data_IF_089678183966
#
_entry.id   IF_089678183966
#
_cell.length_a   1.000
_cell.length_b   1.000
_cell.length_c   1.000
_cell.angle_alpha   90.00
_cell.angle_beta   90.00
_cell.angle_gamma   90.00
#
_symmetry.space_group_name_H-M   'P 1'
#
loop_
_entity.id
_entity.type
_entity.pdbx_description
1 polymer ?
#
# COMPACT_ATOMS: atom_id res chain seq x y z
N UNK A 1 -2.97 -16.60 -11.21
CA UNK A 1 -3.05 -14.78 -10.66
C UNK A 1 -1.94 -14.24 -10.50
N UNK A 2 -0.45 -14.61 -10.00
CA UNK A 2 0.65 -14.10 -10.21
C UNK A 2 1.36 -13.37 -11.62
N UNK A 3 0.98 -14.63 -12.67
CA UNK A 3 1.46 -13.74 -14.08
C UNK A 3 0.39 -12.99 -14.34
N UNK A 4 -0.81 -12.76 -13.80
CA UNK A 4 -1.66 -11.38 -14.38
C UNK A 4 -1.47 -10.82 -13.35
N UNK A 5 -0.81 -10.20 -12.28
CA UNK A 5 -0.63 -9.71 -11.66
C UNK A 5 0.96 -9.06 -12.03
N UNK A 6 2.01 -9.70 -12.74
CA UNK A 6 2.91 -9.31 -13.23
C UNK A 6 2.74 -8.57 -14.55
N UNK A 7 1.71 -8.61 -15.45
CA UNK A 7 1.62 -8.02 -16.60
C UNK A 7 0.63 -7.15 -16.23
N UNK A 8 -0.11 -7.15 -15.30
CA UNK A 8 -0.77 -5.59 -14.97
C UNK A 8 0.14 -4.57 -14.11
N UNK A 9 0.66 -5.04 -13.57
CA UNK A 9 2.09 -3.99 -12.80
C UNK A 9 3.19 -3.52 -13.85
N UNK A 10 3.65 -4.38 -14.50
CA UNK A 10 4.52 -3.95 -15.82
C UNK A 10 3.00 -2.85 -16.72
N UNK A 11 2.26 -2.79 -16.96
CA UNK A 11 1.38 -1.79 -17.97
C UNK A 11 1.35 -0.77 -16.79
N UNK A 12 0.92 -0.98 -15.39
CA UNK A 12 0.54 0.66 -14.62
C UNK A 12 2.23 1.36 -14.66
N UNK A 13 2.47 0.27 -14.22
CA UNK A 13 3.86 1.19 -13.84
C UNK A 13 4.40 2.68 -14.05
N UNK A 14 4.54 2.72 -15.78
CA UNK A 14 5.31 4.15 -16.21
C UNK A 14 4.24 5.03 -15.66
N UNK A 15 2.94 4.54 -15.42
CA UNK A 15 1.58 5.71 -14.76
C UNK A 15 1.84 6.23 -13.58
N UNK A 16 2.48 5.12 -12.59
CA UNK A 16 2.43 5.24 -11.32
C UNK A 16 3.79 5.96 -10.81
N UNK A 17 4.60 5.94 -11.98
CA UNK A 17 6.19 6.64 -11.63
C UNK A 17 5.99 7.94 -11.94
N UNK A 18 5.02 8.25 -12.80
CA UNK A 18 4.73 9.90 -13.73
C UNK A 18 4.15 10.56 -12.55
N UNK A 19 3.03 9.74 -12.05
CA UNK A 19 1.78 10.62 -11.10
C UNK A 19 2.24 10.92 -10.13
N UNK A 20 3.08 9.80 -9.46
CA UNK A 20 3.18 9.85 -7.79
C UNK A 20 4.41 10.19 -7.75
N UNK A 21 5.39 10.09 -8.56
CA UNK A 21 6.77 10.45 -8.75
C UNK A 21 7.82 9.89 -7.85
N UNK A 22 7.75 8.25 -8.10
CA UNK A 22 8.25 7.33 -7.14
C UNK A 22 8.88 6.57 -8.10
N UNK A 23 10.24 5.65 -7.74
CA UNK A 23 11.08 4.89 -8.40
C UNK A 23 10.33 3.71 -9.19
N UNK A 24 10.72 2.74 -9.66
CA UNK A 24 10.35 1.65 -10.56
C UNK A 24 9.86 0.18 -9.27
N UNK A 25 10.90 0.59 -8.48
CA UNK A 25 11.24 -0.13 -6.93
C UNK A 25 10.03 -0.13 -6.09
N UNK A 26 9.35 1.38 -5.94
CA UNK A 26 8.09 1.58 -5.16
C UNK A 26 6.68 1.34 -5.83
N UNK A 27 6.67 1.52 -7.21
CA UNK A 27 5.80 1.51 -8.15
C UNK A 27 5.24 0.47 -7.86
N UNK A 28 6.22 -0.62 -8.18
CA UNK A 28 5.77 -2.11 -8.00
C UNK A 28 4.95 -2.54 -7.01
N UNK A 29 5.98 -2.02 -5.91
CA UNK A 29 5.44 -2.55 -4.44
C UNK A 29 3.85 -1.60 -4.16
N UNK A 30 4.09 -0.32 -4.56
CA UNK A 30 2.41 0.10 -4.65
C UNK A 30 1.41 -0.91 -5.20
N UNK A 31 1.50 -0.92 -6.17
CA UNK A 31 0.82 -1.70 -7.11
C UNK A 31 0.75 -3.23 -6.33
N UNK A 32 1.72 -3.99 -6.04
CA UNK A 32 1.54 -5.50 -5.58
C UNK A 32 0.69 -5.70 -4.38
N UNK A 33 0.96 -4.52 -3.38
CA UNK A 33 0.34 -4.21 -1.89
C UNK A 33 -1.44 -3.87 -2.45
N UNK A 34 -1.55 -3.27 -3.22
CA UNK A 34 -3.20 -2.79 -3.34
C UNK A 34 -3.72 -4.10 -3.97
N UNK A 35 -2.75 -4.75 -5.21
CA UNK A 35 -3.38 -5.47 -6.22
C UNK A 35 -4.12 -6.80 -5.36
N UNK A 36 -2.94 -6.92 -3.77
CA UNK A 36 -3.19 -8.03 -3.28
C UNK A 36 -4.38 -7.98 -2.18
N UNK A 37 -4.84 -6.41 -1.46
CA UNK A 37 -5.74 -5.83 -1.13
C UNK A 37 -6.86 -6.04 -1.66
N UNK A 38 -7.34 -5.60 -2.71
CA UNK A 38 -7.98 -5.68 -3.70
C UNK A 38 -8.45 -7.25 -3.85
N UNK A 39 -7.66 -7.91 -4.38
CA UNK A 39 -7.88 -9.43 -4.63
C UNK A 39 -8.41 -10.71 -3.10
N UNK A 40 -8.11 -10.10 -2.50
CA UNK A 40 -8.89 -10.28 -1.00
C UNK A 40 -10.37 -10.30 -0.82
N UNK A 41 -10.39 -8.75 -1.05
CA UNK A 41 -11.68 -8.28 -1.06
C UNK A 41 -12.62 -9.16 -2.14
N UNK A 42 -12.40 -8.88 -3.35
CA UNK A 42 -13.27 -9.33 -4.69
C UNK A 42 -13.42 -10.99 -4.07
N UNK A 43 -12.08 -11.91 -3.60
CA UNK A 43 -13.01 -13.43 -3.25
C UNK A 43 -13.64 -13.35 -1.94
N UNK A 44 -14.15 -12.32 -0.82
CA UNK A 44 -14.95 -12.05 0.21
C UNK A 44 -16.31 -11.72 -0.92
N UNK A 45 -16.19 -11.16 -1.89
CA UNK A 45 -17.25 -10.90 -2.42
C UNK A 45 -17.77 -11.92 -3.24
N UNK A 46 -17.60 -13.12 -3.80
CA UNK A 46 -17.41 -13.76 -4.72
C UNK A 46 -18.04 -14.59 -4.13
N UNK A 47 -17.21 -15.39 -2.63
CA UNK A 47 -17.72 -16.45 -1.88
C UNK A 47 -19.30 -15.83 -1.18
N UNK A 48 -19.42 -14.71 -0.97
CA UNK A 48 -20.61 -14.55 -0.25
C UNK A 48 -20.21 -14.15 1.20
N UNK A 49 -18.88 -13.87 1.59
CA UNK A 49 -18.46 -14.28 3.10
C UNK A 49 -18.00 -12.31 3.46
N UNK A 50 -18.79 -11.53 2.40
CA UNK A 50 -17.75 -9.86 2.60
C UNK A 50 -19.12 -9.40 3.34
N UNK A 51 -19.16 -8.31 4.51
CA UNK A 51 -19.57 -8.34 4.95
C UNK A 51 -19.58 -6.62 5.44
N UNK A 52 -18.59 -6.02 4.88
CA UNK A 52 -18.26 -4.47 4.07
C UNK A 52 -19.21 -4.18 3.46
N UNK A 53 -19.97 -2.78 3.93
CA UNK A 53 -20.87 -2.06 3.09
C UNK A 53 -19.64 -1.84 1.89
N UNK A 54 -20.11 -0.72 0.43
CA UNK A 54 -19.40 -0.12 -0.50
C UNK A 54 -18.54 1.12 -0.11
N UNK A 55 -19.27 2.02 1.29
CA UNK A 55 -18.61 2.53 1.68
C UNK A 55 -17.30 2.41 2.58
N UNK A 56 -17.27 1.48 3.59
CA UNK A 56 -16.00 0.73 4.17
C UNK A 56 -15.20 0.20 3.47
N UNK A 57 -15.86 -0.51 2.14
CA UNK A 57 -14.53 -0.84 0.63
C UNK A 57 -13.69 0.01 0.25
N UNK A 58 -14.45 1.03 0.26
CA UNK A 58 -13.71 2.37 -0.27
C UNK A 58 -12.84 2.82 0.70
N UNK A 59 -12.96 2.99 2.27
CA UNK A 59 -11.94 3.32 3.24
C UNK A 59 -11.28 2.24 3.24
N UNK A 60 -11.84 1.36 3.01
CA UNK A 60 -10.17 0.49 3.18
C UNK A 60 -9.28 0.23 2.04
N UNK A 61 -9.80 0.79 0.64
CA UNK A 61 -8.77 0.76 -0.24
C UNK A 61 -7.64 2.45 -0.20
N UNK A 62 -8.51 3.47 0.06
CA UNK A 62 -8.09 4.43 0.50
C UNK A 62 -6.88 4.36 1.36
N UNK A 63 -7.41 3.78 2.61
CA UNK A 63 -6.17 3.87 3.32
C UNK A 63 -5.08 3.33 3.41
N UNK A 64 -5.27 1.71 2.63
CA UNK A 64 -4.18 1.31 2.52
C UNK A 64 -2.95 1.72 1.80
N UNK A 65 -4.17 2.76 0.33
CA UNK A 65 -3.35 3.61 -1.04
C UNK A 65 -2.17 4.77 -0.14
N UNK A 66 -3.24 5.63 1.04
CA UNK A 66 -2.29 6.73 1.40
C UNK A 66 -1.24 5.91 2.60
N UNK A 67 -1.49 4.94 3.17
CA UNK A 67 -0.40 4.52 3.82
C UNK A 67 0.95 4.23 3.13
N UNK A 68 0.26 3.02 2.01
CA UNK A 68 1.83 2.67 1.57
C UNK A 68 2.57 4.02 0.89
N UNK A 69 1.56 4.68 -0.01
CA UNK A 69 2.29 5.51 -0.63
C UNK A 69 3.34 6.53 0.76
N UNK A 70 2.57 6.91 1.36
CA UNK A 70 3.09 7.75 2.72
C UNK A 70 4.35 6.75 3.45
N UNK A 71 4.89 5.49 3.43
CA UNK A 71 5.79 4.83 3.73
C UNK A 71 6.51 4.73 2.89
N UNK A 72 6.19 4.87 1.85
CA UNK A 72 7.47 5.07 0.66
C UNK A 72 7.97 6.68 0.74
N UNK A 73 7.10 7.63 1.16
CA UNK A 73 7.74 8.89 1.06
C UNK A 73 8.82 8.90 2.33
N UNK A 74 8.37 8.42 3.65
CA UNK A 74 9.06 9.11 4.73
C UNK A 74 10.21 7.91 5.26
N UNK A 75 9.69 6.38 4.78
CA UNK A 75 10.88 5.83 4.89
C UNK A 75 11.63 5.53 3.86
N UNK A 76 13.10 5.41 4.13
CA UNK A 76 14.46 5.25 3.35
C UNK A 76 14.43 3.86 3.23
N UNK A 77 14.70 3.27 2.03
CA UNK A 77 14.78 1.95 1.68
C UNK A 77 13.35 0.94 1.54
N UNK A 78 12.19 1.31 1.89
CA UNK A 78 11.01 0.85 2.20
C UNK A 78 11.09 -0.27 1.11
N UNK A 79 10.67 0.07 -0.11
CA UNK A 79 10.83 -0.63 -1.61
C UNK A 79 11.67 -1.74 -1.43
N UNK A 80 12.98 -1.72 -1.32
CA UNK A 80 14.02 -2.52 -0.81
C UNK A 80 13.73 -3.53 -0.03
N UNK A 81 12.93 -2.95 0.48
CA UNK A 81 13.34 -4.05 2.17
C UNK A 81 14.49 -3.62 2.89
N UNK A 82 15.43 -2.76 2.73
CA UNK A 82 16.55 -2.00 2.93
C UNK A 82 16.35 -1.03 4.66
N UNK A 83 15.48 -1.47 5.60
CA UNK A 83 15.61 -0.40 6.03
C UNK A 83 15.03 -1.21 7.29
N UNK A 84 15.48 -0.81 8.66
CA UNK A 84 15.34 -1.28 10.17
C UNK A 84 13.60 -1.03 10.30
N UNK A 85 12.78 -2.31 10.52
CA UNK A 85 11.27 -2.50 10.78
C UNK A 85 11.66 -1.82 12.13
N UNK A 86 12.15 -2.23 13.23
CA UNK A 86 11.93 -1.98 14.33
C UNK A 86 12.29 -0.48 14.97
N UNK A 87 13.19 0.24 13.88
CA UNK A 87 13.22 1.96 13.84
C UNK A 87 12.28 2.92 13.53
N UNK A 88 11.58 1.70 12.40
CA UNK A 88 10.91 2.73 11.62
C UNK A 88 9.33 2.61 12.81
N UNK A 89 9.07 1.56 13.28
CA UNK A 89 7.90 1.38 13.88
C UNK A 89 7.90 2.51 15.30
N UNK A 90 9.34 2.39 15.87
CA UNK A 90 9.72 3.57 17.10
C UNK A 90 9.40 4.72 16.55
N UNK A 91 9.97 5.26 15.61
CA UNK A 91 9.69 6.92 14.90
C UNK A 91 8.25 7.14 14.88
N UNK A 92 7.28 6.33 14.41
CA UNK A 92 6.49 6.45 13.91
C UNK A 92 4.81 6.46 15.30
N UNK A 93 5.61 5.62 16.35
CA UNK A 93 5.02 5.37 17.96
C UNK A 93 5.57 7.24 18.43
N UNK A 94 6.98 7.29 18.20
CA UNK A 94 7.09 8.60 18.97
C UNK A 94 6.48 10.03 18.41
N UNK A 95 6.46 9.77 17.12
CA UNK A 95 5.62 11.02 16.48
C UNK A 95 4.45 11.08 16.88
N UNK A 96 3.40 9.84 17.37
CA UNK A 96 2.24 9.76 17.59
C UNK A 96 1.93 10.60 19.07
N UNK A 97 3.34 9.78 19.60
CA UNK A 97 3.32 10.63 21.15
C UNK A 97 3.36 12.02 21.17
N UNK A 98 3.89 12.60 20.50
CA UNK A 98 4.20 14.40 20.52
C UNK A 98 3.60 14.71 20.38
N UNK A 99 2.18 14.23 18.86
CA UNK A 99 0.77 14.72 18.58
C UNK A 99 0.12 14.93 19.81
N UNK A 100 0.02 13.91 20.72
CA UNK A 100 -0.92 13.92 21.85
C UNK A 100 -1.05 14.73 22.51
N UNK A 101 0.76 14.82 23.01
CA UNK A 101 1.17 16.17 24.20
C UNK A 101 0.96 17.21 23.78
N UNK A 102 0.65 17.71 22.11
CA UNK A 102 0.92 19.05 21.86
C UNK A 102 -0.77 19.12 21.92
#
# INVERSE_FOLDING_TARGET
>A
AVKSMQHLQAMVRPTLIDIYHITAAEADLYFRDLWLVVHSLSTLIVTGDCTYSNQEIGQILTGFSISIYKAIREIPGFADGAFDRDAAFRGLVGKKIEARHD
#
